data_IF_641153754765
#
_entry.id   IF_641153754765
#
_cell.length_a   1.000
_cell.length_b   1.000
_cell.length_c   1.000
_cell.angle_alpha   90.00
_cell.angle_beta   90.00
_cell.angle_gamma   90.00
#
_symmetry.space_group_name_H-M   'P 1'
#
loop_
_entity.id
_entity.type
_entity.pdbx_description
1 polymer ?
#
# COMPACT_ATOMS: atom_id res chain seq x y z
N UNK A 1 -29.35 1.61 29.40
CA UNK A 1 -28.43 2.21 28.44
C UNK A 1 -29.90 2.18 27.21
N UNK A 2 -30.48 3.32 27.25
CA UNK A 2 -31.48 3.93 25.55
C UNK A 2 -30.34 3.51 24.43
N UNK A 3 -31.30 3.13 23.60
CA UNK A 3 -30.81 2.74 22.23
C UNK A 3 -29.41 3.86 21.44
N UNK A 4 -30.07 5.04 21.91
CA UNK A 4 -29.30 6.64 21.59
C UNK A 4 -28.17 6.50 22.43
N UNK A 5 -27.95 5.80 23.32
CA UNK A 5 -26.21 5.42 24.14
C UNK A 5 -25.43 4.78 23.77
N UNK A 6 -25.67 3.33 23.01
CA UNK A 6 -25.05 2.39 22.61
C UNK A 6 -24.57 3.25 21.06
N UNK A 7 -25.57 4.08 20.27
CA UNK A 7 -25.01 4.81 19.16
C UNK A 7 -24.07 5.56 19.42
N UNK A 8 -24.33 6.94 20.43
CA UNK A 8 -23.14 7.37 20.72
C UNK A 8 -21.93 6.80 21.20
N UNK A 9 -21.81 5.72 22.29
CA UNK A 9 -20.61 5.46 22.33
C UNK A 9 -19.86 4.99 21.14
N UNK A 10 -20.57 3.94 20.28
CA UNK A 10 -20.14 3.64 19.22
C UNK A 10 -19.31 4.32 18.37
N UNK A 11 -20.08 5.88 17.81
CA UNK A 11 -19.68 6.95 17.39
C UNK A 11 -18.90 7.43 18.00
N UNK A 12 -18.05 7.42 19.12
CA UNK A 12 -17.24 8.22 19.86
C UNK A 12 -16.22 7.35 19.60
N UNK A 13 -15.97 6.35 19.84
CA UNK A 13 -14.90 5.37 19.51
C UNK A 13 -15.01 5.32 18.26
N UNK A 14 -15.71 4.95 17.06
CA UNK A 14 -15.88 5.24 15.70
C UNK A 14 -14.33 6.76 15.78
N UNK A 15 -15.11 8.47 16.25
CA UNK A 15 -13.94 9.04 16.28
C UNK A 15 -12.71 9.06 16.64
N UNK A 16 -12.68 8.53 18.09
CA UNK A 16 -11.19 8.56 18.62
C UNK A 16 -10.43 7.36 17.58
N UNK A 17 -11.02 6.27 17.16
CA UNK A 17 -10.31 5.44 16.57
C UNK A 17 -9.73 6.58 15.39
N UNK A 18 -10.14 6.81 14.76
CA UNK A 18 -9.94 7.94 13.62
C UNK A 18 -9.37 8.86 13.96
N UNK A 19 -9.08 9.50 15.03
CA UNK A 19 -8.39 10.67 15.63
C UNK A 19 -6.88 9.46 15.61
N UNK A 20 -6.79 8.96 16.10
CA UNK A 20 -5.70 7.87 16.82
C UNK A 20 -5.25 7.57 15.56
N UNK A 21 -5.84 7.13 14.53
CA UNK A 21 -5.20 6.99 13.34
C UNK A 21 -4.25 8.00 12.47
N UNK A 22 -4.73 9.18 12.60
CA UNK A 22 -4.14 10.30 12.01
C UNK A 22 -3.45 10.73 12.75
N UNK A 23 -3.34 10.44 14.33
CA UNK A 23 -2.26 11.30 14.67
C UNK A 23 -0.82 10.53 15.05
N UNK A 24 -1.12 9.06 14.54
CA UNK A 24 -0.20 7.58 14.58
C UNK A 24 0.32 8.19 12.94
N UNK A 25 -0.30 8.15 11.93
CA UNK A 25 0.19 8.34 10.60
C UNK A 25 0.98 9.57 10.14
N UNK A 26 0.41 11.12 11.35
CA UNK A 26 1.22 12.17 11.28
C UNK A 26 3.44 11.69 11.52
N UNK A 27 2.86 11.19 13.41
CA UNK A 27 4.02 10.95 13.94
C UNK A 27 5.02 10.21 13.45
N UNK A 28 4.68 9.13 12.61
CA UNK A 28 5.31 8.01 11.44
C UNK A 28 5.40 8.64 10.36
N UNK A 29 5.20 9.89 9.76
CA UNK A 29 5.26 10.84 8.77
C UNK A 29 4.91 10.14 7.77
N UNK A 30 3.71 9.55 7.53
CA UNK A 30 2.78 8.72 6.24
C UNK A 30 1.34 8.89 6.91
N UNK A 31 0.43 9.80 6.41
CA UNK A 31 -0.56 9.36 7.27
C UNK A 31 -1.79 8.36 6.19
N UNK A 32 -2.59 7.73 6.57
CA UNK A 32 -3.41 7.10 5.96
C UNK A 32 -4.35 7.76 4.82
N UNK A 33 -3.90 7.93 3.28
CA UNK A 33 -4.65 8.13 2.22
C UNK A 33 -4.96 6.76 1.25
N UNK A 34 -5.97 6.23 1.16
CA UNK A 34 -6.05 5.20 0.42
C UNK A 34 -6.07 5.65 -1.27
N UNK A 35 -5.59 4.68 -2.30
CA UNK A 35 -5.31 4.65 -3.29
C UNK A 35 -6.92 4.44 -3.70
N UNK A 36 -7.35 5.50 -5.01
CA UNK A 36 -8.74 5.55 -5.31
C UNK A 36 -8.11 4.14 -6.25
N UNK A 37 -9.86 2.81 -6.32
CA UNK A 37 -9.83 2.12 -7.14
C UNK A 37 -9.30 1.76 -8.22
N UNK A 38 -9.72 3.13 -9.35
CA UNK A 38 -9.25 3.33 -10.77
C UNK A 38 -7.51 3.47 -10.84
N UNK A 39 -6.97 4.29 -9.80
CA UNK A 39 -5.49 4.29 -9.48
C UNK A 39 -4.81 2.77 -9.60
N UNK A 40 -5.71 1.90 -8.64
CA UNK A 40 -4.95 0.84 -7.98
C UNK A 40 -4.97 -0.22 -8.97
N UNK A 41 -6.28 -0.20 -9.76
CA UNK A 41 -5.80 -1.33 -10.92
C UNK A 41 -5.03 -0.98 -12.46
N UNK A 42 -4.85 0.41 -12.38
CA UNK A 42 -3.90 0.93 -13.29
C UNK A 42 -2.36 0.69 -12.90
N UNK A 43 -2.20 0.71 -11.21
CA UNK A 43 -0.99 0.74 -10.89
C UNK A 43 -0.56 -0.97 -11.03
N UNK A 44 -1.56 -2.41 -10.81
CA UNK A 44 -1.80 -3.44 -11.19
C UNK A 44 -1.58 -3.36 -12.69
N UNK A 45 -1.92 -3.22 -13.77
CA UNK A 45 -1.78 -3.10 -15.05
C UNK A 45 -0.57 -2.31 -15.34
N UNK A 46 -0.03 -1.53 -14.83
CA UNK A 46 1.18 -1.21 -15.04
C UNK A 46 2.75 -1.92 -14.49
N UNK A 47 2.25 -2.93 -13.55
CA UNK A 47 2.96 -3.66 -12.96
C UNK A 47 3.29 -4.86 -14.24
N UNK A 48 2.60 -5.05 -15.08
CA UNK A 48 2.32 -5.99 -15.52
C UNK A 48 3.21 -7.77 -14.89
N UNK A 49 2.20 -7.94 -14.09
CA UNK A 49 2.22 -9.07 -13.45
C UNK A 49 1.88 -10.34 -14.77
N UNK A 50 2.86 -11.58 -14.71
CA UNK A 50 2.62 -12.86 -15.47
C UNK A 50 1.60 -14.05 -14.63
N UNK A 51 1.96 -13.61 -13.38
CA UNK A 51 1.17 -14.54 -12.17
C UNK A 51 2.05 -15.35 -11.60
N UNK A 52 2.91 -15.76 -11.41
CA UNK A 52 4.14 -16.01 -10.52
C UNK A 52 4.79 -15.25 -10.11
N UNK A 53 4.35 -14.04 -9.86
CA UNK A 53 5.90 -12.97 -8.78
C UNK A 53 5.44 -13.13 -7.20
N UNK A 54 6.61 -12.50 -6.32
CA UNK A 54 6.22 -12.61 -4.93
C UNK A 54 5.99 -10.65 -5.16
N UNK A 55 5.05 -10.50 -4.44
CA UNK A 55 4.23 -9.32 -4.66
C UNK A 55 4.29 -9.01 -3.91
N UNK A 56 4.67 -7.55 -3.29
CA UNK A 56 4.80 -6.68 -2.10
C UNK A 56 3.80 -5.81 -2.15
N UNK A 57 2.85 -4.80 -0.90
CA UNK A 57 2.51 -3.74 -1.01
C UNK A 57 3.35 -3.05 0.46
N UNK A 58 4.07 -2.01 0.51
CA UNK A 58 4.60 -1.35 1.09
C UNK A 58 3.64 -0.02 2.17
N UNK A 59 2.88 0.02 3.09
CA UNK A 59 2.00 0.43 3.65
C UNK A 59 0.63 0.21 3.12
N UNK A 60 0.69 -1.47 2.98
CA UNK A 60 -0.53 -1.46 2.37
C UNK A 60 -1.92 -1.19 2.42
N UNK A 61 -1.96 -0.44 3.95
CA UNK A 61 -3.39 0.40 3.80
C UNK A 61 -4.33 -0.66 4.17
N UNK A 62 -5.86 -0.93 3.58
CA UNK A 62 -6.33 -1.44 3.62
C UNK A 62 -6.04 -2.49 2.49
N UNK A 63 -5.55 -3.28 2.13
CA UNK A 63 -4.83 -3.88 1.18
C UNK A 63 -5.56 -4.13 -0.09
N UNK A 64 -6.15 -2.74 -0.54
CA UNK A 64 -6.62 -2.85 -1.44
C UNK A 64 -5.80 -3.07 -3.08
N UNK A 65 -4.69 -2.80 -3.22
CA UNK A 65 -4.15 -2.82 -4.15
C UNK A 65 -3.56 -4.12 -4.43
N UNK A 66 -3.49 -4.95 -3.12
CA UNK A 66 -2.95 -6.76 -3.14
C UNK A 66 -4.23 -7.31 -3.81
N UNK A 67 -5.35 -7.01 -3.03
CA UNK A 67 -6.34 -7.28 -3.58
C UNK A 67 -7.08 -7.45 -4.80
N UNK A 68 -7.12 -6.35 -5.75
CA UNK A 68 -7.35 -5.87 -7.04
C UNK A 68 -6.01 -6.63 -8.07
N UNK A 69 -4.96 -7.39 -7.23
CA UNK A 69 -3.86 -7.84 -8.09
C UNK A 69 -3.86 -9.38 -7.81
N UNK A 70 -4.48 -9.71 -6.88
CA UNK A 70 -5.18 -11.35 -6.86
C UNK A 70 -5.87 -11.49 -6.78
N UNK A 71 -6.76 -10.72 -7.50
CA UNK A 71 -8.10 -10.58 -8.23
C UNK A 71 -7.74 -11.33 -9.48
N UNK A 72 -6.87 -10.45 -10.68
CA UNK A 72 -6.48 -10.26 -11.83
C UNK A 72 -5.43 -11.49 -12.24
N UNK A 73 -4.42 -12.11 -11.09
CA UNK A 73 -3.75 -12.91 -10.85
C UNK A 73 -3.99 -13.60 -9.84
N UNK A 74 -4.52 -14.60 -9.70
CA UNK A 74 -4.77 -15.61 -8.46
C UNK A 74 -3.72 -16.63 -7.82
N UNK A 75 -2.48 -16.64 -9.25
CA UNK A 75 -1.63 -17.60 -8.64
C UNK A 75 -0.20 -16.34 -7.98
N UNK A 76 -0.40 -15.28 -8.06
CA UNK A 76 0.67 -14.63 -7.22
C UNK A 76 0.77 -14.77 -5.28
N UNK A 77 2.16 -14.53 -5.46
CA UNK A 77 2.20 -14.41 -4.00
C UNK A 77 2.50 -13.32 -3.50
N UNK A 78 1.28 -13.14 -2.66
CA UNK A 78 1.47 -11.49 -2.07
C UNK A 78 1.62 -11.26 -0.55
N UNK A 79 2.41 -10.10 -0.15
CA UNK A 79 2.19 -10.02 0.95
C UNK A 79 2.01 -8.32 0.98
N UNK A 80 1.73 -7.78 1.92
CA UNK A 80 1.18 -6.70 2.00
C UNK A 80 1.80 -6.08 3.75
N UNK A 81 2.39 -5.07 3.90
CA UNK A 81 2.94 -5.21 5.21
C UNK A 81 2.39 -3.49 5.36
N UNK A 82 1.78 -3.56 6.99
CA UNK A 82 1.38 -2.30 7.30
C UNK A 82 1.80 -1.47 8.54
N UNK A 83 2.01 -0.89 8.82
CA UNK A 83 2.73 -0.13 10.46
C UNK A 83 1.68 0.84 11.24
N UNK A 84 0.34 0.76 11.18
CA UNK A 84 -0.79 1.36 11.42
C UNK A 84 -1.80 0.24 12.21
N UNK A 85 -1.68 0.07 13.57
CA UNK A 85 -2.35 -1.43 14.13
C UNK A 85 -4.34 -0.90 13.70
N UNK A 86 -4.74 0.12 13.49
CA UNK A 86 -6.12 0.53 13.04
C UNK A 86 -6.34 0.33 12.15
N UNK A 87 -4.92 0.80 11.29
CA UNK A 87 -5.29 0.62 9.67
C UNK A 87 -4.83 -1.25 9.02
N UNK A 88 -3.88 -1.54 9.33
CA UNK A 88 -3.98 -2.87 9.68
C UNK A 88 -4.77 -3.36 10.00
N UNK A 89 -5.63 -3.51 10.93
CA UNK A 89 -6.85 -3.66 11.41
C UNK A 89 -8.04 -3.98 10.31
N UNK A 90 -8.30 -2.80 9.62
CA UNK A 90 -9.13 -1.96 8.24
C UNK A 90 -8.71 -3.27 7.39
N UNK A 91 -7.66 -3.43 6.99
CA UNK A 91 -7.22 -3.93 6.04
C UNK A 91 -6.92 -5.98 5.98
N UNK A 92 -7.17 -6.32 7.72
CA UNK A 92 -7.41 -7.68 7.55
C UNK A 92 -8.82 -7.86 7.34
N UNK A 93 -10.03 -6.68 7.64
CA UNK A 93 -10.92 -7.13 7.49
C UNK A 93 -11.30 -7.02 6.15
N UNK A 94 -11.17 -6.51 5.60
CA UNK A 94 -11.37 -5.87 4.20
C UNK A 94 -10.53 -7.16 3.51
N UNK A 95 -9.41 -7.90 3.33
CA UNK A 95 -8.84 -9.15 2.48
C UNK A 95 -10.18 -10.44 3.08
N UNK A 96 -10.64 -10.32 4.64
CA UNK A 96 -11.33 -11.30 4.47
C UNK A 96 -12.47 -11.14 4.36
N UNK A 97 -12.98 -10.11 3.81
CA UNK A 97 -14.80 -10.04 3.17
C UNK A 97 -14.10 -10.54 2.03
N UNK A 98 -13.21 -10.33 1.32
CA UNK A 98 -12.58 -10.11 0.07
C UNK A 98 -12.61 -12.14 -0.45
N UNK A 99 -12.51 -13.08 0.42
CA UNK A 99 -12.22 -14.08 0.18
C UNK A 99 -11.05 -14.50 -0.21
N UNK A 100 -10.05 -13.35 0.03
CA UNK A 100 -8.59 -13.53 -1.16
C UNK A 100 -7.58 -13.95 -0.12
N UNK A 101 -7.26 -14.74 -0.49
CA UNK A 101 -5.23 -15.06 0.76
C UNK A 101 -4.35 -14.11 0.24
N UNK A 102 -4.14 -13.52 1.29
CA UNK A 102 -2.68 -12.61 1.32
C UNK A 102 -2.60 -12.65 2.24
N UNK A 103 -0.69 -12.43 2.36
CA UNK A 103 0.28 -12.49 3.41
C UNK A 103 0.01 -10.96 4.13
N UNK A 104 -0.73 -10.81 5.31
CA UNK A 104 -0.89 -9.48 6.04
C UNK A 104 -0.05 -9.24 7.39
N UNK A 105 0.60 -8.52 7.12
CA UNK A 105 1.85 -8.21 8.41
C UNK A 105 1.55 -6.97 8.85
N UNK A 106 1.64 -6.76 10.36
CA UNK A 106 1.77 -5.56 10.84
C UNK A 106 2.91 -5.28 11.48
N UNK A 107 3.72 -4.46 10.90
CA UNK A 107 5.22 -4.50 11.13
C UNK A 107 5.43 -3.10 10.07
N UNK A 108 6.80 -3.38 10.55
CA UNK A 108 8.15 -1.96 9.90
C UNK A 108 8.14 -2.30 8.38
N UNK A 109 8.02 -2.02 7.33
CA UNK A 109 8.58 -2.67 6.03
C UNK A 109 9.87 -2.72 6.29
N UNK A 110 10.87 -1.07 6.83
CA UNK A 110 12.22 -1.58 6.69
C UNK A 110 12.83 -2.98 7.59
N UNK A 111 11.77 -3.42 8.29
CA UNK A 111 12.64 -4.52 9.13
C UNK A 111 12.48 -5.88 8.03
N UNK A 112 11.74 -5.74 6.92
CA UNK A 112 11.27 -7.05 6.29
C UNK A 112 12.35 -6.98 5.26
N UNK A 113 12.35 -8.27 5.13
CA UNK A 113 13.59 -8.77 3.69
C UNK A 113 12.86 -8.86 2.50
N UNK A 114 13.27 -8.11 1.31
CA UNK A 114 13.31 -7.55 0.20
C UNK A 114 13.51 -8.44 -0.55
N UNK A 115 14.63 -9.02 -0.49
CA UNK A 115 15.37 -10.12 -1.70
C UNK A 115 15.00 -11.07 -2.12
N UNK A 116 13.12 -11.53 -1.98
CA UNK A 116 12.90 -12.06 -2.65
C UNK A 116 11.49 -11.86 -3.62
N UNK A 117 11.93 -10.46 -3.36
CA UNK A 117 10.07 -9.23 -4.21
C UNK A 117 10.54 -9.03 -5.58
N UNK A 118 9.76 -9.86 -6.57
CA UNK A 118 9.58 -9.65 -7.82
C UNK A 118 9.34 -8.20 -7.91
N UNK A 119 8.42 -7.71 -8.02
CA UNK A 119 7.16 -6.67 -7.91
C UNK A 119 6.64 -6.05 -6.18
N UNK A 120 7.11 -4.69 -6.14
CA UNK A 120 6.92 -3.70 -5.27
C UNK A 120 5.23 -2.58 -5.35
N UNK A 121 4.50 -2.84 -5.35
CA UNK A 121 3.37 -1.13 -4.90
C UNK A 121 3.68 -0.97 -4.06
N UNK A 122 3.49 0.89 -4.03
CA UNK A 122 3.80 1.78 -2.91
C UNK A 122 2.95 3.15 -3.02
N UNK A 123 2.45 3.67 -1.99
CA UNK A 123 2.05 4.94 -1.95
C UNK A 123 2.38 5.99 -0.25
N UNK A 124 3.54 6.30 -0.54
CA UNK A 124 4.39 6.68 1.31
C UNK A 124 4.18 8.44 0.98
N UNK A 125 5.64 8.61 1.03
CA UNK A 125 5.96 10.09 1.58
C UNK A 125 7.63 10.25 0.57
N UNK A 126 7.98 11.39 0.59
CA UNK A 126 9.02 12.16 0.01
C UNK A 126 10.24 11.71 0.70
N UNK A 127 10.09 11.27 2.39
CA UNK A 127 11.27 10.89 3.16
C UNK A 127 11.49 9.60 3.19
N UNK A 128 10.45 9.00 3.27
CA UNK A 128 10.21 7.43 3.18
C UNK A 128 10.82 6.82 1.82
N UNK A 129 10.85 7.57 0.65
CA UNK A 129 11.02 7.20 -0.53
C UNK A 129 12.29 7.34 -0.27
N UNK A 130 13.40 8.41 0.18
CA UNK A 130 14.52 8.23 0.31
C UNK A 130 15.42 7.17 0.82
N UNK A 131 14.53 7.12 1.92
CA UNK A 131 14.94 5.41 2.97
C UNK A 131 14.49 4.26 2.28
N UNK A 132 13.49 4.30 1.29
CA UNK A 132 13.58 3.21 0.71
C UNK A 132 14.27 2.65 -0.73
N UNK A 133 15.02 4.13 -1.17
CA UNK A 133 15.81 3.92 -2.20
C UNK A 133 17.25 3.08 -2.01
N UNK A 134 17.76 3.19 -0.74
CA UNK A 134 19.08 2.93 -0.03
C UNK A 134 18.47 1.41 0.39
N UNK A 135 17.38 1.03 0.84
CA UNK A 135 16.97 -0.48 1.30
C UNK A 135 16.84 -1.09 -0.56
N UNK A 136 16.42 -0.55 -0.88
CA UNK A 136 15.79 -1.42 -2.35
C UNK A 136 17.48 -1.26 -3.08
N UNK A 137 18.55 -0.68 -3.00
CA UNK A 137 19.90 -0.67 -3.81
C UNK A 137 20.77 -1.70 -2.50
N UNK A 138 20.33 -2.17 -2.00
CA UNK A 138 20.86 -2.95 -1.05
C UNK A 138 20.44 -4.59 -1.11
N UNK A 139 19.16 -4.74 -1.00
CA UNK A 139 18.24 -5.91 -1.04
C UNK A 139 17.43 -6.06 -2.30
N UNK A 140 17.00 -5.55 -3.37
CA UNK A 140 16.12 -5.93 -4.28
C UNK A 140 17.25 -6.97 -5.38
N UNK A 141 16.68 -7.57 -6.22
CA UNK A 141 17.78 -8.20 -7.51
C UNK A 141 17.55 -7.06 -8.45
N UNK A 142 17.97 -7.40 -9.26
CA UNK A 142 17.83 -6.60 -10.62
C UNK A 142 17.01 -7.01 -11.06
N UNK A 143 15.81 -6.04 -12.07
CA UNK A 143 15.13 -6.19 -12.64
C UNK A 143 13.62 -6.21 -11.88
N UNK A 144 13.38 -6.01 -10.48
CA UNK A 144 12.53 -6.31 -9.45
C UNK A 144 11.60 -4.80 -10.03
N UNK A 145 10.62 -4.98 -10.62
CA UNK A 145 9.45 -4.27 -11.02
C UNK A 145 8.66 -3.17 -9.33
N UNK A 146 8.99 -2.04 -9.63
CA UNK A 146 8.70 -0.92 -8.44
C UNK A 146 7.48 -0.09 -9.04
N UNK A 147 6.47 -0.18 -8.66
CA UNK A 147 5.42 0.41 -8.72
C UNK A 147 4.68 1.53 -7.41
N UNK A 148 5.18 2.88 -8.05
CA UNK A 148 5.06 3.98 -7.21
C UNK A 148 3.97 5.03 -7.73
N UNK A 149 2.86 5.12 -6.62
CA UNK A 149 1.84 5.94 -6.85
C UNK A 149 2.09 7.30 -5.96
N UNK A 150 2.01 8.83 -7.11
CA UNK A 150 2.05 10.00 -6.33
C UNK A 150 4.07 10.66 -6.61
N UNK A 151 4.34 9.54 -5.82
CA UNK A 151 6.11 10.14 -5.09
C UNK A 151 7.14 9.82 -5.91
N UNK A 152 7.86 10.18 -5.88
CA UNK A 152 9.06 9.94 -6.69
C UNK A 152 10.42 9.18 -6.09
N UNK A 153 11.38 8.36 -6.09
CA UNK A 153 12.92 8.03 -5.45
C UNK A 153 13.59 9.56 -6.15
N UNK A 154 14.62 9.86 -5.41
CA UNK A 154 15.16 10.89 -5.31
C UNK A 154 16.29 10.87 -6.73
N UNK A 155 16.94 9.39 -6.54
CA UNK A 155 17.86 9.26 -7.23
C UNK A 155 17.74 8.43 -8.63
N UNK A 156 16.72 7.57 -8.72
CA UNK A 156 16.18 7.29 -9.98
C UNK A 156 15.03 7.60 -10.80
N UNK A 157 14.86 7.56 -11.70
CA UNK A 157 13.84 8.25 -13.11
C UNK A 157 12.77 6.72 -13.05
N UNK A 158 11.92 7.05 -13.40
CA UNK A 158 10.94 5.84 -13.77
C UNK A 158 11.22 5.56 -15.19
N UNK A 159 11.07 4.49 -15.41
CA UNK A 159 11.17 4.04 -17.19
C UNK A 159 9.71 4.11 -17.87
N UNK A 160 8.28 4.13 -17.01
CA UNK A 160 7.52 4.27 -17.59
C UNK A 160 6.42 5.37 -16.72
N UNK A 161 5.55 6.37 -16.97
CA UNK A 161 4.60 7.09 -16.02
C UNK A 161 3.17 7.19 -17.01
N UNK A 162 2.49 7.05 -15.77
CA UNK A 162 0.51 7.30 -16.27
C UNK A 162 0.00 8.30 -15.50
N UNK A 163 -1.00 9.14 -16.17
CA UNK A 163 -1.06 9.79 -15.57
C UNK A 163 -2.82 9.70 -15.56
N UNK A 164 -3.66 9.36 -14.32
CA UNK A 164 -5.12 9.42 -14.20
C UNK A 164 -5.35 10.37 -13.90
N UNK A 165 -7.04 10.68 -14.65
CA UNK A 165 -7.52 12.10 -14.31
C UNK A 165 -7.56 11.84 -12.58
N UNK A 166 -8.24 12.87 -11.95
CA UNK A 166 -8.32 12.92 -10.31
C UNK A 166 -9.04 14.20 -10.23
N UNK A 167 -9.99 14.19 -8.82
CA UNK A 167 -11.00 15.25 -8.73
C UNK A 167 -9.64 16.09 -7.71
N UNK A 168 -8.68 16.19 -7.62
CA UNK A 168 -7.61 17.35 -6.87
C UNK A 168 -6.96 17.57 -8.01
N UNK A 169 -6.82 17.02 -9.23
CA UNK A 169 -5.86 17.30 -10.23
C UNK A 169 -5.21 15.51 -10.63
N UNK A 170 -4.14 15.40 -11.14
CA UNK A 170 -3.89 14.48 -12.13
C UNK A 170 -2.98 13.36 -10.79
N UNK A 171 -3.56 11.96 -10.95
CA UNK A 171 -2.57 11.24 -9.84
C UNK A 171 -1.65 10.19 -11.22
N UNK A 172 -0.75 10.58 -11.07
CA UNK A 172 0.48 9.72 -11.65
C UNK A 172 1.02 8.76 -10.99
N UNK A 173 0.57 7.39 -11.72
CA UNK A 173 1.81 6.04 -11.31
C UNK A 173 3.16 6.08 -12.09
N UNK A 174 4.16 5.39 -11.62
CA UNK A 174 5.44 5.24 -12.16
C UNK A 174 5.95 4.28 -11.57
N UNK A 175 6.24 3.45 -13.37
CA UNK A 175 6.85 2.18 -12.92
C UNK A 175 8.84 2.79 -12.90
N UNK A 176 9.42 1.93 -12.18
CA UNK A 176 10.56 1.73 -11.80
C UNK A 176 11.48 0.09 -12.17
N UNK A 177 12.26 0.02 -12.94
CA UNK A 177 13.06 -0.98 -12.55
C UNK A 177 14.00 -0.84 -11.66
N UNK A 178 14.25 -1.92 -10.81
CA UNK A 178 15.47 -1.80 -9.83
C UNK A 178 16.55 -2.33 -10.38
#
# INVERSE_FOLDING_TARGET
MLPVDLVIIFTMLLIIGMMVTSVYGFIAGVPYVPTPHPVARAMVDLARLRGTENVMDIGAGNGRVLIEAKRKHPSIDATGIELAPTVWLLGKLNIFLSGIRIRFIRGNAFDHDMSRTDVIFLYLSPAVMAKLEDKFDRELKPGTVVISHAFTFPRRQPVEMTALPGWMGKKTIRRYEW
#
